data_IF_497834698598
#
_entry.id   IF_497834698598
#
_cell.length_a   1.000
_cell.length_b   1.000
_cell.length_c   1.000
_cell.angle_alpha   90.00
_cell.angle_beta   90.00
_cell.angle_gamma   90.00
#
_symmetry.space_group_name_H-M   'P 1'
#
loop_
_entity.id
_entity.type
_entity.pdbx_description
1 polymer ?
#
# COMPACT_ATOMS: atom_id res chain seq x y z
N UNK A 1 10.74 17.20 -13.63
CA UNK A 1 10.71 15.50 -12.51
C UNK A 1 9.29 15.61 -11.54
N UNK A 2 8.80 14.34 -12.16
CA UNK A 2 7.42 13.77 -11.61
C UNK A 2 7.37 12.62 -10.49
N UNK A 3 6.30 13.15 -9.35
CA UNK A 3 6.45 11.95 -8.10
C UNK A 3 4.93 11.89 -8.11
N UNK A 4 4.78 10.83 -7.67
CA UNK A 4 3.43 9.97 -7.02
C UNK A 4 3.29 10.18 -5.47
N UNK A 5 2.54 10.70 -4.99
CA UNK A 5 2.43 10.86 -3.37
C UNK A 5 0.86 10.21 -3.68
N UNK A 6 0.77 9.02 -2.86
CA UNK A 6 -0.12 8.36 -2.06
C UNK A 6 -0.14 8.23 -0.49
N UNK A 7 -1.80 9.32 -0.24
CA UNK A 7 -1.62 9.33 1.23
C UNK A 7 -3.01 8.10 1.74
N UNK A 8 -2.74 7.04 2.55
CA UNK A 8 -3.40 5.99 3.18
C UNK A 8 -4.73 7.28 3.90
N UNK A 9 -5.70 6.47 4.61
CA UNK A 9 -6.58 6.70 5.40
C UNK A 9 -6.37 7.27 6.64
N UNK A 10 -5.36 6.69 7.09
CA UNK A 10 -4.65 6.76 9.03
C UNK A 10 -3.63 8.31 8.83
N UNK A 11 -3.26 8.50 7.50
CA UNK A 11 -2.64 9.78 7.06
C UNK A 11 -3.23 10.86 7.38
N UNK A 12 -4.46 10.90 6.85
CA UNK A 12 -5.50 12.00 6.85
C UNK A 12 -6.74 11.85 7.73
N UNK A 13 -6.90 11.16 8.68
CA UNK A 13 -8.16 11.02 9.49
C UNK A 13 -8.13 12.33 10.47
N UNK A 14 -7.46 13.49 10.44
CA UNK A 14 -7.62 14.67 11.00
C UNK A 14 -7.38 15.75 10.10
N UNK A 15 -7.57 16.59 10.43
CA UNK A 15 -6.95 18.12 9.96
C UNK A 15 -5.57 18.19 10.02
N UNK A 16 -5.08 18.23 11.31
CA UNK A 16 -3.86 18.46 11.40
C UNK A 16 -2.81 17.25 10.37
N UNK A 17 -3.41 16.43 9.87
CA UNK A 17 -3.10 15.15 8.91
C UNK A 17 -3.11 15.63 7.73
N UNK A 18 -4.07 16.37 7.40
CA UNK A 18 -4.04 16.62 6.26
C UNK A 18 -3.46 17.76 6.05
N UNK A 19 -3.18 18.95 6.83
CA UNK A 19 -2.32 19.82 7.16
C UNK A 19 -0.88 19.26 6.53
N UNK A 20 -0.35 18.26 7.31
CA UNK A 20 0.87 17.87 7.39
C UNK A 20 0.98 17.25 5.65
N UNK A 21 0.63 15.97 5.66
CA UNK A 21 0.46 15.72 4.57
C UNK A 21 0.05 17.00 3.14
N UNK A 22 -0.28 18.09 2.83
CA UNK A 22 -0.19 18.76 2.28
C UNK A 22 1.46 19.88 2.22
N UNK A 23 1.93 19.83 3.55
CA UNK A 23 3.09 19.99 3.59
C UNK A 23 3.96 19.14 3.16
N UNK A 24 3.96 18.05 2.92
CA UNK A 24 4.79 17.12 2.46
C UNK A 24 5.23 17.16 0.79
N UNK A 25 4.01 17.65 0.14
CA UNK A 25 3.74 17.83 -0.94
C UNK A 25 4.28 19.35 -1.08
N UNK A 26 4.12 20.08 -0.42
CA UNK A 26 4.57 21.52 -0.55
C UNK A 26 6.01 21.25 -0.75
N UNK A 27 6.92 20.23 -0.02
CA UNK A 27 8.23 19.89 -0.21
C UNK A 27 8.91 19.80 -1.34
N UNK A 28 8.04 18.78 -1.64
CA UNK A 28 8.20 18.04 -2.88
C UNK A 28 8.90 19.34 -4.12
N UNK A 29 7.15 20.26 -4.26
CA UNK A 29 7.42 20.97 -5.04
C UNK A 29 8.43 22.45 -4.77
N UNK A 30 8.69 22.85 -3.50
CA UNK A 30 10.26 23.76 -3.46
C UNK A 30 11.06 23.00 -4.06
N UNK A 31 11.69 22.06 -4.07
CA UNK A 31 12.51 20.91 -4.61
C UNK A 31 12.53 20.88 -6.43
N UNK A 32 11.84 21.74 -6.51
CA UNK A 32 11.45 21.85 -8.37
C UNK A 32 11.04 20.46 -9.00
N UNK A 33 10.02 19.48 -8.16
CA UNK A 33 9.59 18.56 -8.40
C UNK A 33 7.79 18.83 -9.05
N UNK A 34 7.64 17.70 -9.75
CA UNK A 34 5.85 18.17 -10.21
C UNK A 34 5.26 16.91 -9.00
N UNK A 35 4.34 16.97 -8.48
CA UNK A 35 3.41 16.25 -7.35
C UNK A 35 1.95 16.13 -8.13
N UNK A 36 1.64 14.79 -7.94
CA UNK A 36 0.41 14.49 -8.41
C UNK A 36 -0.06 13.64 -7.01
N UNK A 37 -0.78 14.18 -6.61
CA UNK A 37 -1.41 13.66 -4.99
C UNK A 37 -2.25 12.65 -4.76
N UNK A 38 -1.83 11.54 -4.80
CA UNK A 38 -3.40 10.42 -4.70
C UNK A 38 -3.83 10.42 -3.03
N UNK A 39 -5.09 10.13 -2.96
CA UNK A 39 -5.95 10.47 -1.45
C UNK A 39 -6.57 8.96 -1.15
N UNK A 40 -6.84 8.37 0.11
CA UNK A 40 -8.01 7.43 0.33
C UNK A 40 -8.58 8.60 1.16
N UNK A 41 -10.22 7.54 1.46
CA UNK A 41 -11.03 8.49 2.18
C UNK A 41 -10.62 8.77 3.71
N UNK A 42 -10.65 9.43 4.61
CA UNK A 42 -9.96 9.69 5.69
C UNK A 42 -10.45 8.52 6.66
N UNK A 43 -9.51 8.56 7.49
CA UNK A 43 -9.60 7.21 8.62
C UNK A 43 -11.03 6.79 9.12
N UNK A 44 -11.34 5.44 9.23
CA UNK A 44 -13.20 5.68 9.22
C UNK A 44 -14.05 5.76 8.57
N UNK A 45 -14.09 6.88 7.77
CA UNK A 45 -15.31 7.14 6.87
C UNK A 45 -15.95 6.29 5.96
N UNK A 46 -15.12 5.10 5.10
CA UNK A 46 -15.15 4.19 4.61
C UNK A 46 -16.25 2.74 5.10
N UNK A 47 -15.83 2.53 6.43
CA UNK A 47 -16.49 1.87 7.27
C UNK A 47 -17.72 2.53 7.52
N UNK A 48 -17.77 3.87 7.98
CA UNK A 48 -19.23 4.27 8.51
C UNK A 48 -20.07 4.85 6.90
N UNK A 49 -19.70 4.89 5.79
CA UNK A 49 -20.64 4.98 4.79
C UNK A 49 -20.81 3.17 4.43
N UNK A 50 -20.47 2.31 4.70
CA UNK A 50 -20.79 0.60 4.61
C UNK A 50 -21.67 0.63 5.47
N UNK A 51 -21.54 1.52 7.31
CA UNK A 51 -22.56 1.22 7.68
C UNK A 51 -23.86 1.94 7.73
N UNK A 52 -23.49 3.21 6.99
CA UNK A 52 -24.94 3.55 7.12
C UNK A 52 -25.65 2.85 5.99
N UNK A 53 -24.86 2.08 5.13
CA UNK A 53 -25.81 1.32 3.82
C UNK A 53 -26.74 0.13 4.10
N UNK A 54 -25.66 0.20 5.03
CA UNK A 54 -26.03 -1.87 5.71
C UNK A 54 -27.53 -1.27 6.63
N UNK A 55 -27.79 -0.55 7.61
CA UNK A 55 -28.80 0.62 8.12
C UNK A 55 -29.86 0.76 7.56
N UNK A 56 -29.76 0.82 5.89
CA UNK A 56 -30.77 1.44 5.25
C UNK A 56 -31.12 -0.01 4.60
N UNK A 57 -30.20 -0.80 4.37
CA UNK A 57 -30.79 -2.31 3.43
C UNK A 57 -29.25 -3.01 3.99
N UNK A 58 -30.16 -4.41 4.28
CA UNK A 58 -29.39 -5.58 4.70
C UNK A 58 -28.49 -6.37 3.35
N UNK A 59 -28.90 -6.05 2.15
CA UNK A 59 -28.18 -6.56 1.22
C UNK A 59 -28.37 -4.88 -0.01
N UNK A 60 -27.09 -4.37 0.34
CA UNK A 60 -27.65 -3.13 -0.70
C UNK A 60 -26.65 -4.00 -1.61
N UNK A 61 -27.18 -3.24 -3.20
CA UNK A 61 -26.40 -3.75 -4.73
C UNK A 61 -25.13 -2.86 -4.55
N UNK A 62 -24.17 -3.14 -5.11
CA UNK A 62 -22.66 -3.57 -5.41
C UNK A 62 -22.37 -1.52 -5.80
N UNK A 63 -23.42 -1.54 -7.17
CA UNK A 63 -23.11 -0.33 -8.09
C UNK A 63 -23.52 0.84 -6.84
N UNK A 64 -24.40 0.68 -5.83
CA UNK A 64 -24.85 1.76 -5.06
C UNK A 64 -23.50 1.83 -4.32
N UNK A 65 -23.29 0.89 -3.67
CA UNK A 65 -21.90 0.62 -2.98
C UNK A 65 -21.13 1.48 -3.04
N UNK A 66 -20.17 1.12 -4.72
CA UNK A 66 -19.57 1.78 -5.08
C UNK A 66 -19.63 3.54 -5.52
N UNK A 67 -20.46 3.59 -5.92
CA UNK A 67 -21.01 5.07 -5.93
C UNK A 67 -20.78 5.70 -3.98
N UNK A 68 -21.54 5.26 -3.54
CA UNK A 68 -21.51 5.56 -1.72
C UNK A 68 -20.00 5.79 -1.42
N UNK A 69 -19.31 4.58 -1.28
CA UNK A 69 -17.97 4.92 -1.28
C UNK A 69 -16.99 5.71 -1.29
N UNK A 70 -17.63 5.79 -2.63
CA UNK A 70 -16.33 6.37 -4.04
C UNK A 70 -16.53 8.30 -3.14
N UNK A 71 -17.66 8.71 -2.43
CA UNK A 71 -17.57 10.29 -1.92
C UNK A 71 -16.42 10.23 -0.62
N UNK A 72 -15.90 9.68 -0.04
CA UNK A 72 -15.14 9.50 0.61
C UNK A 72 -13.64 9.90 0.33
N UNK A 73 -13.74 9.38 -0.67
CA UNK A 73 -11.98 10.08 -1.23
C UNK A 73 -12.38 11.43 -2.59
N UNK A 74 -13.53 11.28 -2.48
CA UNK A 74 -13.95 12.62 -3.46
C UNK A 74 -13.52 14.23 -1.84
N UNK A 75 -14.44 13.58 -0.72
CA UNK A 75 -14.05 14.67 0.23
C UNK A 75 -13.00 14.41 0.42
N UNK A 76 -11.96 13.57 0.62
CA UNK A 76 -10.76 13.77 0.99
C UNK A 76 -9.71 14.56 -0.23
N UNK A 77 -10.24 14.51 -1.53
CA UNK A 77 -9.21 15.08 -2.30
C UNK A 77 -9.57 16.68 -2.03
N UNK A 78 -11.23 16.96 -2.01
CA UNK A 78 -11.47 18.57 -1.97
C UNK A 78 -10.97 18.93 -0.58
N UNK A 79 -10.47 18.35 0.79
CA UNK A 79 -10.20 18.84 1.81
C UNK A 79 -8.46 19.32 1.66
N UNK A 80 -7.58 18.00 0.89
CA UNK A 80 -6.25 17.99 0.50
C UNK A 80 -5.92 18.93 -0.68
N UNK A 81 -6.86 19.61 -1.58
CA UNK A 81 -6.49 20.85 -2.56
C UNK A 81 -6.98 22.14 -1.21
N UNK A 82 -7.98 22.08 -0.67
CA UNK A 82 -8.26 23.40 0.18
C UNK A 82 -6.70 23.49 0.88
N UNK A 83 -6.01 22.13 1.46
CA UNK A 83 -4.81 22.65 2.45
C UNK A 83 -3.72 22.81 1.55
N UNK A 84 -3.41 22.64 0.38
CA UNK A 84 -2.53 23.02 -0.98
C UNK A 84 -2.75 24.48 -0.46
N UNK A 85 -3.86 25.09 -0.85
CA UNK A 85 -4.12 26.40 -1.39
C UNK A 85 -4.06 27.17 0.08
N UNK A 86 -4.46 27.16 1.22
CA UNK A 86 -4.07 27.59 2.24
C UNK A 86 -2.43 27.32 2.58
N UNK A 87 -1.82 26.47 1.56
CA UNK A 87 -0.22 26.62 2.11
C UNK A 87 0.37 27.32 0.74
N UNK A 88 -0.39 27.98 0.46
CA UNK A 88 0.23 28.86 -1.41
C UNK A 88 0.35 27.97 -2.57
N UNK A 89 -0.24 26.66 -2.55
CA UNK A 89 -0.11 26.08 -3.73
C UNK A 89 -1.24 26.23 -4.18
N UNK A 90 -1.37 26.16 -6.58
CA UNK A 90 -2.29 26.12 -6.38
C UNK A 90 -2.49 24.14 -6.72
N UNK A 91 -4.08 24.14 -6.32
CA UNK A 91 -4.47 22.92 -6.75
C UNK A 91 -6.32 22.27 -6.94
N UNK A 92 -6.14 21.32 -7.77
CA UNK A 92 -7.51 20.66 -8.17
C UNK A 92 -7.44 19.60 -7.66
N UNK A 93 -8.87 19.41 -6.84
CA UNK A 93 -9.19 17.85 -6.99
C UNK A 93 -9.88 17.61 -7.94
N UNK A 94 -9.73 16.60 -8.22
CA UNK A 94 -10.07 15.15 -9.49
C UNK A 94 -10.64 13.71 -8.67
N UNK A 95 -11.67 13.60 -9.15
CA UNK A 95 -12.49 12.44 -8.84
C UNK A 95 -11.37 10.60 -10.03
N UNK A 96 -11.74 10.00 -9.63
CA UNK A 96 -11.02 8.81 -10.21
C UNK A 96 -11.43 9.14 -12.21
N UNK A 97 -12.85 9.23 -12.04
CA UNK A 97 -13.58 9.58 -13.49
C UNK A 97 -12.79 10.80 -14.59
N UNK A 98 -12.28 11.50 -13.41
CA UNK A 98 -12.35 13.28 -14.17
C UNK A 98 -10.84 12.84 -14.24
N UNK A 99 -9.88 12.29 -13.89
CA UNK A 99 -8.33 11.82 -13.89
C UNK A 99 -8.47 11.03 -14.86
N UNK A 100 -9.45 10.52 -16.06
CA UNK A 100 -9.16 9.48 -16.79
C UNK A 100 -8.98 8.01 -16.33
N UNK A 101 -9.35 6.99 -15.41
CA UNK A 101 -8.88 6.02 -14.84
C UNK A 101 -10.65 5.24 -15.15
N UNK A 102 -10.66 4.36 -16.50
CA UNK A 102 -11.91 3.60 -16.95
C UNK A 102 -11.57 2.20 -16.56
N UNK A 103 -12.76 1.58 -15.85
CA UNK A 103 -12.29 0.52 -15.51
C UNK A 103 -13.34 -1.17 -16.36
N UNK A 104 -13.80 -1.97 -15.82
CA UNK A 104 -14.40 -3.08 -15.81
C UNK A 104 -15.62 -2.61 -15.22
N UNK A 105 -16.68 -3.79 -15.40
CA UNK A 105 -17.66 -3.46 -14.95
C UNK A 105 -18.18 -4.62 -13.38
N UNK A 106 -17.04 -4.66 -13.09
CA UNK A 106 -17.29 -5.80 -12.00
C UNK A 106 -17.07 -4.54 -10.87
N UNK A 107 -18.18 -4.17 -10.25
CA UNK A 107 -18.28 -3.48 -8.94
C UNK A 107 -17.77 -4.18 -7.92
N UNK A 108 -17.01 -3.52 -6.56
CA UNK A 108 -16.47 -3.42 -6.00
C UNK A 108 -14.71 -4.27 -5.62
N UNK A 109 -14.58 -4.98 -6.95
CA UNK A 109 -13.63 -5.45 -7.42
C UNK A 109 -13.07 -4.73 -8.44
N UNK A 110 -13.13 -3.83 -8.66
CA UNK A 110 -13.26 -3.13 -10.34
C UNK A 110 -11.49 -3.28 -10.90
N UNK A 111 -11.31 -3.34 -12.27
CA UNK A 111 -10.45 -3.63 -12.93
C UNK A 111 -9.64 -2.36 -13.70
N UNK A 112 -8.89 -1.56 -13.28
CA UNK A 112 -8.50 -0.23 -14.56
C UNK A 112 -8.14 -1.01 -15.53
N UNK A 113 -8.60 -0.77 -16.97
CA UNK A 113 -8.69 -1.25 -18.42
C UNK A 113 -7.69 -0.02 -18.84
N UNK A 114 -8.64 1.47 -18.35
CA UNK A 114 -7.73 2.43 -19.62
C UNK A 114 -7.43 3.69 -18.76
N UNK A 115 -6.21 4.25 -18.83
CA UNK A 115 -5.64 5.46 -17.80
C UNK A 115 -5.22 6.27 -18.82
N UNK A 116 -6.14 7.52 -19.03
CA UNK A 116 -5.76 8.82 -20.31
C UNK A 116 -4.78 10.06 -19.34
N UNK A 117 -5.22 10.39 -18.32
CA UNK A 117 -4.53 11.14 -17.50
C UNK A 117 -4.34 12.63 -18.30
N UNK A 118 -5.35 12.77 -19.02
CA UNK A 118 -5.62 14.37 -19.43
C UNK A 118 -5.55 15.43 -18.62
N UNK A 119 -6.52 15.30 -17.96
CA UNK A 119 -6.45 16.38 -17.14
C UNK A 119 -5.04 16.46 -16.25
N UNK A 120 -4.83 15.83 -15.34
CA UNK A 120 -3.57 15.53 -14.69
C UNK A 120 -2.61 16.49 -15.54
N UNK A 121 -2.39 15.44 -16.54
CA UNK A 121 -1.25 16.72 -17.33
C UNK A 121 -1.38 18.19 -17.77
N UNK A 122 -2.68 18.66 -17.64
CA UNK A 122 -2.94 20.03 -17.84
C UNK A 122 -2.97 20.59 -16.97
N UNK A 123 -3.45 20.25 -15.94
CA UNK A 123 -2.99 20.54 -14.62
C UNK A 123 -1.89 20.81 -14.35
N UNK A 124 -0.83 20.17 -14.36
CA UNK A 124 0.47 19.92 -14.49
C UNK A 124 1.42 21.20 -14.75
N UNK A 125 0.85 20.59 -16.29
CA UNK A 125 1.67 22.13 -17.75
C UNK A 125 1.54 23.38 -17.10
N UNK A 126 0.01 23.25 -15.90
CA UNK A 126 -0.12 25.18 -15.87
C UNK A 126 0.32 25.28 -13.46
N UNK A 127 1.31 24.10 -13.55
CA UNK A 127 1.52 24.48 -12.31
C UNK A 127 0.72 24.16 -11.18
N UNK A 128 -0.01 23.30 -11.49
CA UNK A 128 -1.21 23.21 -10.55
C UNK A 128 -1.38 21.50 -9.72
N UNK A 129 -1.34 21.55 -8.70
CA UNK A 129 -0.88 20.09 -8.14
C UNK A 129 -2.14 19.44 -8.40
N UNK A 130 -2.95 18.53 -8.98
CA UNK A 130 -3.75 17.25 -8.98
C UNK A 130 -3.72 16.74 -7.76
N UNK A 131 -5.46 17.05 -6.93
CA UNK A 131 -5.56 15.82 -6.01
C UNK A 131 -6.45 14.38 -6.13
N UNK A 132 -5.89 13.46 -6.56
CA UNK A 132 -6.73 12.71 -7.20
C UNK A 132 -7.42 11.78 -6.11
N UNK A 133 -9.03 11.49 -5.97
CA UNK A 133 -9.49 10.35 -5.49
C UNK A 133 -9.24 9.17 -5.73
N UNK A 134 -8.40 8.25 -4.90
CA UNK A 134 -8.18 7.08 -5.31
C UNK A 134 -8.98 6.15 -4.87
N UNK A 135 -8.76 4.77 -5.15
CA UNK A 135 -9.27 3.69 -5.37
C UNK A 135 -10.93 3.51 -6.68
N UNK A 136 -11.19 4.83 -6.84
CA UNK A 136 -12.07 4.38 -7.54
C UNK A 136 -12.00 4.72 -9.71
N UNK A 137 -12.91 4.50 -10.35
CA UNK A 137 -13.04 4.83 -11.85
C UNK A 137 -14.02 4.87 -12.18
N UNK A 138 -14.48 4.69 -13.25
CA UNK A 138 -15.85 4.78 -13.89
C UNK A 138 -15.82 3.50 -15.10
N UNK A 139 -16.66 3.13 -15.16
CA UNK A 139 -16.61 1.79 -16.49
C UNK A 139 -17.27 2.43 -17.55
N UNK A 140 -17.74 1.00 -18.63
CA UNK A 140 -18.04 1.92 -20.24
C UNK A 140 -19.45 2.32 -19.89
N UNK A 141 -20.47 2.40 -18.78
CA UNK A 141 -21.64 2.86 -18.89
C UNK A 141 -21.78 4.57 -18.29
N UNK A 142 -20.48 4.85 -17.53
CA UNK A 142 -20.40 5.76 -16.98
C UNK A 142 -20.93 5.51 -15.44
N UNK A 143 -21.06 4.48 -14.92
CA UNK A 143 -21.11 3.88 -13.25
C UNK A 143 -19.72 4.42 -13.10
N UNK A 144 -19.69 4.61 -11.97
CA UNK A 144 -18.62 4.62 -10.79
C UNK A 144 -18.23 3.74 -9.98
N UNK A 145 -17.18 2.65 -10.32
CA UNK A 145 -16.79 1.39 -9.83
C UNK A 145 -15.46 1.70 -8.84
N UNK A 146 -15.33 0.90 -7.96
CA UNK A 146 -14.31 0.62 -6.62
C UNK A 146 -12.92 -0.64 -7.17
N UNK A 147 -12.26 0.44 -6.91
CA UNK A 147 -10.77 -0.82 -7.18
C UNK A 147 -10.55 -2.17 -5.99
N UNK A 148 -11.58 -2.25 -4.94
CA UNK A 148 -11.20 -2.88 -4.23
C UNK A 148 -10.09 -2.80 -2.77
N UNK A 149 -9.80 -3.58 -2.12
CA UNK A 149 -8.94 -3.47 -0.70
C UNK A 149 -7.46 -2.95 -1.50
N UNK A 150 -6.88 -2.01 -0.96
CA UNK A 150 -5.61 -1.39 -1.54
C UNK A 150 -5.66 -0.46 -3.24
N UNK A 151 -7.01 -0.67 -3.07
CA UNK A 151 -7.23 0.48 -4.65
C UNK A 151 -6.74 1.79 -4.89
N UNK A 152 -6.23 2.98 -3.90
CA UNK A 152 -5.96 3.84 -4.18
C UNK A 152 -4.35 3.71 -4.00
N UNK A 153 -3.52 2.34 -3.56
CA UNK A 153 -2.03 2.28 -4.17
C UNK A 153 -2.44 1.68 -4.97
N UNK A 154 -3.41 1.04 -6.08
CA UNK A 154 -3.17 0.58 -7.17
C UNK A 154 -3.23 1.92 -7.82
N UNK A 155 -4.25 2.85 -8.01
CA UNK A 155 -4.60 4.26 -8.55
C UNK A 155 -3.03 4.75 -8.74
N UNK A 156 -2.37 5.21 -7.57
CA UNK A 156 -0.86 5.60 -7.29
C UNK A 156 0.04 5.21 -8.38
N UNK A 157 -0.38 3.72 -8.63
CA UNK A 157 0.97 2.56 -9.05
C UNK A 157 0.60 3.21 -10.51
N UNK A 158 -0.76 2.99 -10.83
CA UNK A 158 -1.35 3.05 -12.28
C UNK A 158 -0.92 4.51 -12.88
N UNK A 159 -1.12 5.69 -11.68
CA UNK A 159 -0.93 6.70 -12.48
C UNK A 159 0.32 7.34 -12.47
N UNK A 160 1.48 6.38 -11.74
CA UNK A 160 2.81 6.35 -11.54
C UNK A 160 3.37 6.05 -13.06
N UNK A 161 2.85 4.75 -13.96
CA UNK A 161 3.33 4.16 -15.00
C UNK A 161 3.05 5.34 -16.02
N UNK A 162 1.58 5.54 -15.88
CA UNK A 162 1.03 6.28 -16.96
C UNK A 162 1.86 7.53 -17.26
N UNK A 163 1.34 8.14 -16.33
CA UNK A 163 2.45 9.32 -16.46
C UNK A 163 4.33 9.46 -16.53
N UNK A 164 5.01 7.94 -15.96
CA UNK A 164 6.22 7.77 -16.38
C UNK A 164 6.71 8.73 -15.35
N UNK A 165 6.63 8.93 -14.14
CA UNK A 165 6.71 9.33 -12.99
C UNK A 165 8.12 8.71 -12.48
N UNK A 166 8.79 9.61 -12.00
CA UNK A 166 10.40 8.89 -11.16
C UNK A 166 9.96 8.11 -10.18
N UNK A 167 9.20 8.01 -9.09
CA UNK A 167 8.57 7.71 -8.13
C UNK A 167 7.34 7.35 -8.00
N UNK A 168 6.85 6.27 -7.27
CA UNK A 168 5.54 6.07 -6.60
C UNK A 168 6.14 6.42 -4.23
N UNK A 169 5.68 7.27 -3.72
CA UNK A 169 5.80 7.31 -2.65
C UNK A 169 4.28 7.19 -1.67
N UNK A 170 4.33 5.90 -1.24
CA UNK A 170 3.13 5.79 -0.22
C UNK A 170 3.62 6.07 0.94
N UNK A 171 3.03 7.16 1.52
CA UNK A 171 2.31 7.52 2.93
C UNK A 171 1.47 6.92 3.98
N UNK A 172 2.20 6.21 4.74
CA UNK A 172 1.07 5.20 5.69
C UNK A 172 1.53 5.45 7.44
N UNK A 173 1.29 5.19 8.25
CA UNK A 173 1.12 5.37 9.85
C UNK A 173 3.23 4.28 10.52
N UNK A 174 3.48 3.64 9.30
CA UNK A 174 5.22 3.22 9.88
C UNK A 174 5.90 3.85 8.95
N UNK A 175 7.17 3.79 9.53
CA UNK A 175 8.17 4.02 8.99
C UNK A 175 8.57 3.52 7.30
N UNK A 176 8.24 2.56 6.99
CA UNK A 176 8.84 1.33 6.09
C UNK A 176 8.91 -0.09 6.25
N UNK A 177 9.13 -0.84 5.53
CA UNK A 177 8.92 -1.99 5.30
C UNK A 177 9.96 -2.53 6.72
N UNK A 178 9.65 -3.53 7.32
CA UNK A 178 10.15 -4.56 8.42
C UNK A 178 10.35 -5.99 8.52
N UNK A 179 11.03 -6.36 8.50
CA UNK A 179 12.08 -7.87 8.24
C UNK A 179 10.56 -8.99 9.39
N UNK A 180 10.04 -8.58 9.86
CA UNK A 180 8.58 -8.45 10.26
C UNK A 180 7.87 -7.65 10.58
N UNK A 181 6.07 -7.61 11.21
CA UNK A 181 5.73 -6.43 12.06
C UNK A 181 5.87 -5.95 13.19
N UNK A 182 6.64 -4.83 13.43
CA UNK A 182 7.57 -4.56 14.72
C UNK A 182 6.28 -4.51 15.61
N UNK A 183 5.17 -4.45 15.81
CA UNK A 183 3.85 -4.69 16.76
C UNK A 183 4.09 -5.62 17.64
N UNK A 184 4.66 -6.74 16.73
CA UNK A 184 4.71 -8.05 17.05
C UNK A 184 5.92 -8.39 17.68
N UNK A 185 6.79 -8.59 16.70
CA UNK A 185 8.51 -8.13 16.84
C UNK A 185 9.10 -7.18 17.19
N UNK A 186 9.69 -6.48 18.46
CA UNK A 186 10.01 -5.42 18.58
C UNK A 186 11.54 -5.58 17.91
N UNK A 187 12.36 -6.57 17.94
CA UNK A 187 13.14 -6.49 17.05
C UNK A 187 13.60 -6.83 15.62
N UNK A 188 12.23 -6.56 14.77
CA UNK A 188 12.23 -6.18 13.87
C UNK A 188 13.14 -5.05 12.98
N UNK A 189 13.40 -5.44 11.81
CA UNK A 189 14.78 -4.15 11.34
C UNK A 189 13.79 -3.83 10.19
N UNK A 190 13.89 -2.25 10.64
CA UNK A 190 13.36 -1.31 8.66
C UNK A 190 14.10 -1.69 7.91
N UNK A 191 14.24 -2.06 6.63
CA UNK A 191 14.74 -2.40 5.37
C UNK A 191 15.02 -1.46 4.92
N UNK A 192 16.03 -0.33 4.44
CA UNK A 192 16.23 0.69 3.25
C UNK A 192 15.99 0.36 2.08
N UNK A 193 16.25 -0.61 1.35
CA UNK A 193 15.49 -1.44 -0.16
C UNK A 193 14.91 -2.88 0.27
N UNK A 194 14.05 -2.81 -0.19
CA UNK A 194 13.10 -4.48 -0.68
C UNK A 194 13.14 -4.46 -2.21
N UNK A 195 12.82 -6.12 -2.67
CA UNK A 195 12.53 -6.60 -3.82
C UNK A 195 11.07 -6.69 -3.93
N UNK A 196 10.41 -6.24 -4.88
CA UNK A 196 9.25 -6.20 -5.26
C UNK A 196 8.39 -7.69 -4.93
N UNK A 197 9.29 -8.52 -5.84
CA UNK A 197 8.09 -9.76 -5.96
C UNK A 197 8.77 -10.43 -4.21
N UNK A 198 9.72 -10.00 -3.84
CA UNK A 198 9.52 -10.60 -2.10
C UNK A 198 8.13 -10.12 -1.28
N UNK A 199 8.10 -8.58 -1.63
CA UNK A 199 6.93 -8.22 -0.99
C UNK A 199 5.81 -8.67 -1.82
N UNK A 200 5.77 -9.19 -2.79
CA UNK A 200 4.65 -9.86 -3.27
C UNK A 200 4.36 -10.71 -2.60
N UNK A 201 5.06 -11.79 -2.60
CA UNK A 201 5.04 -12.96 -1.55
C UNK A 201 4.44 -12.79 -0.03
N UNK A 202 5.16 -11.54 0.50
CA UNK A 202 4.71 -11.45 2.03
C UNK A 202 3.05 -11.26 1.91
N UNK A 203 2.58 -9.96 1.04
CA UNK A 203 1.49 -9.62 0.82
C UNK A 203 0.73 -10.74 0.90
N UNK A 204 0.73 -11.95 -0.21
CA UNK A 204 0.27 -13.00 0.16
C UNK A 204 0.36 -13.86 0.98
N UNK A 205 1.05 -13.57 1.56
CA UNK A 205 1.44 -14.56 3.34
C UNK A 205 0.35 -13.97 4.34
N UNK A 206 0.13 -12.46 3.98
CA UNK A 206 -0.56 -11.86 4.71
C UNK A 206 -0.12 -10.58 5.42
N UNK A 207 0.80 -9.98 5.17
CA UNK A 207 1.55 -9.24 5.73
C UNK A 207 0.77 -7.97 4.92
N UNK A 208 0.56 -6.57 5.81
CA UNK A 208 -0.52 -5.75 5.57
C UNK A 208 0.20 -3.97 5.17
N UNK A 209 1.46 -4.45 4.40
CA UNK A 209 2.43 -3.39 4.70
C UNK A 209 2.16 -2.50 2.81
N UNK A 210 1.67 -3.57 1.87
CA UNK A 210 1.44 -2.84 0.44
C UNK A 210 0.24 -3.89 0.21
N UNK A 211 -1.04 -3.27 -0.52
CA UNK A 211 -1.77 -4.32 -0.94
C UNK A 211 -0.92 -5.54 -2.60
N UNK A 212 -1.01 -6.48 -2.57
CA UNK A 212 -0.93 -7.53 -3.97
C UNK A 212 -0.95 -6.68 -5.13
N UNK A 213 -2.55 -6.59 -5.15
CA UNK A 213 -2.67 -6.10 -6.59
C UNK A 213 -1.68 -4.35 -7.31
N UNK A 214 -1.38 -3.20 -6.18
CA UNK A 214 -0.68 -2.64 -6.27
C UNK A 214 0.66 -3.32 -6.46
N UNK A 215 1.13 -4.05 -5.79
CA UNK A 215 2.77 -4.94 -6.42
C UNK A 215 2.47 -5.12 -7.60
N UNK A 216 1.81 -6.05 -8.05
CA UNK A 216 1.55 -6.78 -9.22
C UNK A 216 1.42 -5.99 -10.06
N UNK A 217 1.34 -4.49 -10.37
CA UNK A 217 0.66 -3.33 -10.91
C UNK A 217 2.07 -2.61 -11.03
N UNK A 218 2.70 -2.21 -10.00
CA UNK A 218 4.33 -1.69 -9.95
C UNK A 218 5.40 -2.79 -10.79
N UNK A 219 5.53 -4.25 -10.06
CA UNK A 219 6.15 -5.19 -11.12
C UNK A 219 5.78 -5.50 -12.54
N UNK A 220 4.54 -5.39 -13.23
CA UNK A 220 4.23 -5.58 -14.54
C UNK A 220 4.70 -4.33 -14.92
N UNK A 221 3.94 -2.97 -14.32
CA UNK A 221 4.87 -1.47 -15.08
C UNK A 221 5.97 -1.21 -14.73
N UNK A 222 7.09 -1.59 -14.46
CA UNK A 222 8.83 -1.12 -13.59
C UNK A 222 8.38 -0.25 -12.96
N UNK A 223 7.29 0.06 -11.84
CA UNK A 223 7.63 1.39 -11.10
C UNK A 223 7.54 0.90 -9.71
N UNK A 224 9.35 1.92 -9.26
CA UNK A 224 9.48 1.74 -7.93
C UNK A 224 8.60 2.23 -7.12
N UNK A 225 8.52 2.30 -5.71
CA UNK A 225 7.71 2.57 -5.00
C UNK A 225 8.80 2.85 -3.66
N UNK A 226 8.15 3.77 -3.15
CA UNK A 226 9.06 3.91 -1.54
C UNK A 226 7.81 4.22 -0.49
N UNK A 227 8.00 3.39 0.35
CA UNK A 227 7.32 3.41 1.66
C UNK A 227 7.77 4.31 2.56
N UNK A 228 6.88 5.65 2.68
CA UNK A 228 7.21 6.42 4.14
C UNK A 228 6.42 6.95 4.94
N UNK A 229 7.12 7.04 6.26
CA UNK A 229 6.00 7.51 7.18
C UNK A 229 5.36 8.89 7.29
N UNK A 230 3.85 9.04 7.07
CA UNK A 230 2.94 10.26 6.84
C UNK A 230 3.62 11.40 7.96
N UNK A 231 4.68 11.17 9.03
CA UNK A 231 4.93 12.16 9.90
C UNK A 231 6.23 12.94 9.18
N UNK A 232 6.71 12.13 8.29
CA UNK A 232 7.60 12.86 7.52
C UNK A 232 9.09 12.84 8.13
N UNK A 233 9.00 11.75 8.66
CA UNK A 233 10.41 11.07 8.93
C UNK A 233 10.99 9.97 8.29
N UNK A 234 12.18 10.07 8.13
CA UNK A 234 13.31 9.13 7.83
C UNK A 234 13.22 9.13 6.38
N UNK A 235 13.99 8.08 5.33
CA UNK A 235 13.97 8.00 4.02
C UNK A 235 13.01 7.15 3.36
N UNK A 236 12.20 5.96 4.71
CA UNK A 236 11.31 4.82 4.08
C UNK A 236 12.08 3.90 3.75
N UNK A 237 11.43 3.18 2.99
CA UNK A 237 11.75 1.67 1.98
C UNK A 237 11.72 2.26 0.95
N UNK A 238 12.72 1.55 -0.37
CA UNK A 238 12.39 1.51 -1.50
C UNK A 238 12.49 0.13 -1.92
N UNK A 239 11.19 0.24 -2.77
CA UNK A 239 10.61 -0.81 -3.25
C UNK A 239 10.76 -1.28 -4.95
N UNK A 240 11.67 -2.15 -5.20
CA UNK A 240 11.98 -1.92 -7.01
C UNK A 240 12.56 -3.53 -6.80
N UNK A 241 12.48 -3.79 -8.28
CA UNK A 241 13.26 -5.10 -8.83
C UNK A 241 14.91 -4.51 -8.28
N UNK A 242 15.29 -5.62 -7.35
CA UNK A 242 16.79 -5.80 -7.04
C UNK A 242 17.53 -6.62 -8.04
N UNK A 243 18.82 -6.75 -8.37
CA UNK A 243 19.69 -7.60 -8.78
C UNK A 243 19.62 -8.65 -8.00
N UNK A 244 20.38 -10.14 -8.98
CA UNK A 244 20.70 -11.10 -8.07
C UNK A 244 21.82 -10.91 -6.66
N UNK A 245 22.79 -9.85 -6.94
CA UNK A 245 23.76 -9.71 -5.82
C UNK A 245 23.23 -8.37 -5.24
N UNK A 246 22.27 -8.17 -5.28
CA UNK A 246 21.79 -7.08 -3.98
C UNK A 246 20.35 -7.46 -3.13
N UNK A 247 19.75 -8.84 -3.38
CA UNK A 247 18.57 -9.04 -3.41
C UNK A 247 18.91 -9.93 -2.27
N UNK A 248 18.60 -9.63 -1.02
CA UNK A 248 19.02 -10.70 0.31
C UNK A 248 18.62 -11.97 0.24
N UNK A 249 19.17 -12.97 1.19
CA UNK A 249 18.97 -14.19 1.26
C UNK A 249 17.46 -14.24 1.57
N UNK A 250 17.06 -13.61 2.56
CA UNK A 250 15.70 -13.68 3.20
C UNK A 250 15.43 -12.30 3.62
N UNK A 251 13.95 -11.95 3.39
CA UNK A 251 13.36 -10.42 2.54
C UNK A 251 12.32 -10.43 4.22
N UNK A 252 12.13 -11.05 4.90
CA UNK A 252 10.83 -11.36 6.38
C UNK A 252 9.82 -12.42 6.33
N UNK A 253 9.38 -12.34 7.55
CA UNK A 253 8.44 -13.15 7.87
C UNK A 253 7.03 -12.20 8.11
N UNK A 254 5.95 -13.15 7.53
CA UNK A 254 4.86 -12.64 7.73
C UNK A 254 3.62 -13.56 8.79
N UNK A 255 2.60 -12.90 9.14
CA UNK A 255 1.60 -14.06 10.64
C UNK A 255 0.67 -13.25 9.94
N UNK A 256 -0.42 -14.69 9.56
CA UNK A 256 -1.49 -14.37 8.72
C UNK A 256 -2.32 -16.27 9.52
N UNK A 257 -3.14 -15.85 10.89
CA UNK A 257 -3.97 -16.75 10.99
C UNK A 257 -3.33 -18.23 11.72
N UNK A 258 -2.10 -17.98 12.24
CA UNK A 258 -1.20 -18.97 12.54
C UNK A 258 -0.20 -19.57 12.20
N UNK A 259 -0.67 -18.96 10.55
CA UNK A 259 0.41 -19.71 9.80
C UNK A 259 1.68 -18.34 9.37
N UNK A 260 2.79 -18.73 9.49
CA UNK A 260 3.89 -17.74 9.47
C UNK A 260 4.90 -18.53 8.41
N UNK A 261 5.20 -17.48 7.65
CA UNK A 261 5.88 -17.20 6.61
C UNK A 261 6.78 -16.80 5.98
N UNK A 262 8.32 -17.44 6.12
CA UNK A 262 9.62 -17.00 5.66
C UNK A 262 9.50 -16.64 4.07
N UNK A 263 10.14 -15.51 4.02
CA UNK A 263 10.30 -15.00 2.51
C UNK A 263 11.60 -14.61 1.84
N UNK A 264 11.83 -15.22 0.90
CA UNK A 264 13.22 -14.73 0.12
C UNK A 264 13.68 -15.79 -0.61
N UNK A 265 15.24 -15.46 -0.98
CA UNK A 265 15.66 -16.50 -2.17
C UNK A 265 16.03 -17.58 -1.75
N UNK A 266 16.50 -17.42 -0.34
CA UNK A 266 17.17 -18.84 -0.21
C UNK A 266 15.67 -19.71 1.14
N UNK A 267 14.71 -18.66 1.60
CA UNK A 267 13.71 -19.37 2.36
C UNK A 267 12.92 -20.87 1.59
N UNK A 268 13.35 -21.38 0.32
CA UNK A 268 12.90 -22.73 0.38
C UNK A 268 13.21 -23.77 0.69
N UNK A 269 14.45 -23.43 1.61
CA UNK A 269 14.97 -24.66 2.16
C UNK A 269 14.72 -24.82 3.65
N UNK A 270 13.92 -23.99 4.34
CA UNK A 270 14.21 -23.32 5.71
C UNK A 270 12.98 -24.23 6.45
N UNK A 271 12.11 -25.10 5.76
CA UNK A 271 10.93 -25.42 6.66
C UNK A 271 11.91 -26.99 7.74
N UNK A 272 12.76 -27.53 7.38
CA UNK A 272 13.06 -28.43 8.85
C UNK A 272 13.70 -27.27 9.65
N UNK A 273 15.04 -26.45 9.30
CA UNK A 273 15.22 -25.65 10.52
C UNK A 273 13.96 -24.46 11.05
N UNK A 274 13.07 -24.20 10.63
CA UNK A 274 11.99 -23.41 11.33
C UNK A 274 11.47 -24.60 12.12
N UNK A 275 11.09 -25.54 11.81
CA UNK A 275 10.49 -26.89 12.67
C UNK A 275 11.58 -27.29 14.01
N UNK A 276 12.52 -26.98 13.88
CA UNK A 276 14.06 -27.36 14.72
C UNK A 276 13.64 -26.17 15.52
N UNK A 277 13.55 -24.77 15.22
CA UNK A 277 13.74 -23.70 15.87
C UNK A 277 12.42 -23.31 17.17
N UNK A 278 11.28 -23.99 16.39
CA UNK A 278 9.99 -24.06 16.83
C UNK A 278 9.88 -24.90 18.37
N UNK A 279 10.51 -26.49 17.82
CA UNK A 279 10.83 -27.59 18.87
C UNK A 279 11.58 -27.26 20.15
N UNK A 280 12.58 -26.68 19.60
CA UNK A 280 13.44 -26.20 21.13
C UNK A 280 13.07 -25.09 22.12
N UNK A 281 11.98 -24.80 21.36
CA UNK A 281 10.71 -24.01 22.69
C UNK A 281 9.92 -24.50 22.52
N UNK A 282 9.88 -26.05 22.90
CA UNK A 282 8.27 -26.04 22.84
C UNK A 282 6.78 -26.02 22.17
N UNK A 283 6.87 -25.23 20.73
CA UNK A 283 5.87 -25.30 20.26
C UNK A 283 5.84 -25.88 18.95
N UNK A 284 4.49 -26.18 19.59
CA UNK A 284 3.82 -27.31 18.26
C UNK A 284 3.90 -26.77 17.21
N UNK A 285 4.44 -27.66 16.02
CA UNK A 285 4.23 -27.35 14.72
C UNK A 285 3.05 -28.39 13.72
N UNK A 286 2.06 -27.45 13.31
CA UNK A 286 0.72 -28.06 13.75
C UNK A 286 1.15 -28.66 11.67
N UNK A 287 1.88 -27.92 11.29
CA UNK A 287 1.87 -28.12 9.67
C UNK A 287 2.91 -27.48 9.19
N UNK A 288 3.06 -27.21 7.81
CA UNK A 288 4.04 -26.29 6.73
C UNK A 288 4.64 -27.08 5.47
N UNK A 289 4.86 -26.28 4.77
CA UNK A 289 5.25 -26.66 3.39
C UNK A 289 6.04 -25.46 3.30
N UNK A 290 7.17 -25.89 1.93
CA UNK A 290 8.32 -25.01 0.95
C UNK A 290 7.60 -24.81 -0.22
N UNK A 291 7.99 -23.87 -0.77
CA UNK A 291 7.74 -23.32 -2.10
C UNK A 291 9.04 -22.69 -2.91
N UNK A 292 9.79 -22.52 -3.64
CA UNK A 292 10.87 -21.58 -4.34
C UNK A 292 11.68 -20.82 -3.69
N UNK A 293 10.98 -19.93 -3.25
CA UNK A 293 11.53 -18.57 -2.68
C UNK A 293 10.36 -18.41 -1.03
N UNK A 294 9.80 -19.25 -0.62
CA UNK A 294 9.32 -19.55 0.51
C UNK A 294 8.99 -20.37 1.48
N UNK A 295 8.78 -20.48 2.75
CA UNK A 295 8.89 -21.73 3.79
C UNK A 295 7.65 -21.50 4.70
N UNK A 296 6.53 -21.89 4.84
CA UNK A 296 5.83 -21.62 6.02
C UNK A 296 5.65 -22.94 7.42
N UNK A 297 5.43 -22.63 8.15
CA UNK A 297 4.95 -23.63 9.39
C UNK A 297 3.85 -22.69 9.66
N UNK A 298 2.80 -23.96 10.57
CA UNK A 298 1.31 -23.47 11.00
C UNK A 298 1.96 -23.99 12.53
N UNK A 299 1.09 -23.58 13.35
CA UNK A 299 1.02 -23.05 14.36
C UNK A 299 -0.50 -22.65 15.49
N UNK A 300 -0.75 -23.25 16.67
CA UNK A 300 -1.87 -22.70 17.43
C UNK A 300 -2.22 -21.31 17.10
N UNK A 301 -3.06 -20.77 17.27
CA UNK A 301 -2.83 -19.02 17.49
C UNK A 301 -2.80 -18.73 18.61
N UNK A 302 -2.84 -19.24 19.73
CA UNK A 302 -2.26 -18.93 20.70
C UNK A 302 -0.30 -18.41 21.04
N UNK A 303 0.35 -19.34 20.41
CA UNK A 303 1.91 -19.90 20.26
C UNK A 303 2.15 -18.37 18.93
N UNK A 304 1.08 -18.20 17.86
CA UNK A 304 1.70 -17.76 16.52
C UNK A 304 2.48 -16.50 17.23
N UNK A 305 2.44 -15.69 18.13
CA UNK A 305 3.22 -14.56 18.40
C UNK A 305 4.70 -15.11 18.90
N UNK A 306 5.22 -15.78 19.79
CA UNK A 306 5.68 -16.02 20.49
C UNK A 306 6.46 -17.51 19.76
N UNK A 307 5.96 -17.94 18.49
CA UNK A 307 6.16 -18.80 17.40
C UNK A 307 7.27 -17.83 16.41
N UNK A 308 6.48 -16.71 16.06
CA UNK A 308 7.16 -15.40 14.75
C UNK A 308 8.22 -14.76 15.31
N UNK A 309 8.23 -14.46 16.75
CA UNK A 309 9.09 -13.80 17.61
C UNK A 309 10.79 -15.00 17.62
N UNK A 310 10.30 -16.08 17.76
CA UNK A 310 11.23 -17.45 18.20
C UNK A 310 11.95 -17.43 16.44
N UNK A 311 11.31 -17.51 15.04
CA UNK A 311 11.61 -17.71 14.10
C UNK A 311 12.76 -16.21 13.33
N UNK A 312 11.81 -14.86 14.04
CA UNK A 312 12.65 -13.93 13.61
C UNK A 312 14.47 -13.70 14.47
N UNK A 313 14.02 -13.77 15.49
CA UNK A 313 15.39 -14.19 16.20
C UNK A 313 16.38 -15.31 16.05
N UNK A 314 15.69 -16.17 15.15
CA UNK A 314 16.93 -17.69 14.65
C UNK A 314 17.22 -16.91 13.23
N UNK A 315 16.44 -16.48 12.40
CA UNK A 315 17.05 -15.71 10.89
C UNK A 315 17.09 -14.86 10.57
N UNK A 316 16.77 -13.65 11.42
CA UNK A 316 17.35 -11.97 11.53
C UNK A 316 18.04 -11.71 12.49
N UNK A 317 18.22 -12.79 13.77
CA UNK A 317 19.93 -12.14 14.41
C UNK A 317 21.22 -11.56 13.82
N UNK A 318 21.25 -10.67 14.17
CA UNK A 318 22.79 -9.84 13.86
C UNK A 318 23.58 -11.20 13.77
N UNK A 319 24.65 -11.44 12.69
CA UNK A 319 25.71 -12.31 13.05
C UNK A 319 26.79 -11.65 13.79
N UNK A 320 26.85 -12.08 15.15
CA UNK A 320 27.96 -11.78 15.83
C UNK A 320 29.30 -11.59 15.19
#
# INVERSE_FOLDING_TARGET
MLTIQKFGGSSLADVEKLHRAAQLCVRERERGRDVVMVVSAMGGATDELLALAYSVSAAPGERELDALMSTGECASAALCAIALEAQGQRAISLAGWQSGIFTDTEHGEARIQTLTAGRIRSALAHGIVPVVSGFQGIDRYGDVTTLGRGGSDTTAVALAAALRAEGCDIYTDVAGIYTADPRLVPSARLLDAADTRDMLRLSYAGAQVLHAVSLETALEKGVELRLRSSDGVGEGTLVRLLGEGERPPLAGLALSRGRITLVGREAGSALAEMRACLAARGIECLGGAEGKENAFVEVARGDAQRALGALHAHFFAEAK
#
